data_IF_917172601439
#
_entry.id   IF_917172601439
#
_cell.length_a   1.000
_cell.length_b   1.000
_cell.length_c   1.000
_cell.angle_alpha   90.00
_cell.angle_beta   90.00
_cell.angle_gamma   90.00
#
_symmetry.space_group_name_H-M   'P 1'
#
loop_
_entity.id
_entity.type
_entity.pdbx_description
1 polymer ?
#
# COMPACT_ATOMS: atom_id res chain seq x y z
N UNK A 1 -16.66 11.84 60.16
CA UNK A 1 -15.18 11.28 59.02
C UNK A 1 -15.67 10.10 58.33
N UNK A 2 -17.04 9.89 57.72
CA UNK A 2 -17.06 10.42 56.12
C UNK A 2 -15.55 10.70 55.13
N UNK A 3 -15.83 8.95 54.52
CA UNK A 3 -15.24 9.52 52.97
C UNK A 3 -14.29 8.65 53.12
N UNK A 4 -14.16 7.31 52.87
CA UNK A 4 -13.26 6.71 52.43
C UNK A 4 -14.36 5.43 51.53
N UNK A 5 -14.88 6.64 50.45
CA UNK A 5 -14.84 6.48 49.06
C UNK A 5 -14.17 5.26 47.98
N UNK A 6 -14.76 4.21 47.84
CA UNK A 6 -15.07 4.11 46.73
C UNK A 6 -13.98 4.53 45.44
N UNK A 7 -12.81 4.10 45.54
CA UNK A 7 -11.91 4.20 44.80
C UNK A 7 -11.37 2.52 44.70
N UNK A 8 -11.60 1.71 45.30
CA UNK A 8 -10.96 0.18 45.17
C UNK A 8 -11.89 -0.22 43.54
N UNK A 9 -12.82 0.43 42.69
CA UNK A 9 -13.21 -0.12 41.67
C UNK A 9 -12.99 0.59 40.43
N UNK A 10 -12.39 1.51 40.17
CA UNK A 10 -12.50 2.44 38.65
C UNK A 10 -11.30 2.19 38.07
N UNK A 11 -10.08 1.32 38.40
CA UNK A 11 -8.78 0.86 37.54
C UNK A 11 -8.90 0.10 36.39
N UNK A 12 -10.62 -0.43 36.21
CA UNK A 12 -10.56 -0.77 34.66
C UNK A 12 -11.72 -0.18 33.95
N UNK A 13 -10.69 1.03 33.06
CA UNK A 13 -11.10 1.68 31.74
C UNK A 13 -10.00 2.05 31.06
N UNK A 14 -9.71 1.87 30.26
CA UNK A 14 -9.28 2.34 29.38
C UNK A 14 -7.72 3.21 29.26
N UNK A 15 -6.71 2.39 28.60
CA UNK A 15 -5.93 2.75 27.49
C UNK A 15 -5.37 2.24 26.27
N UNK A 16 -6.09 1.84 25.05
CA UNK A 16 -4.94 1.33 24.27
C UNK A 16 -3.86 2.08 23.59
N UNK A 17 -2.78 1.76 23.76
CA UNK A 17 -1.47 2.54 23.44
C UNK A 17 -1.04 1.12 22.34
N UNK A 18 -1.92 1.36 21.43
CA UNK A 18 -1.49 0.95 19.53
C UNK A 18 -0.71 1.94 19.59
N UNK A 19 1.12 1.30 19.34
CA UNK A 19 1.93 2.55 18.53
C UNK A 19 1.93 1.43 17.35
N UNK A 20 0.75 2.48 16.26
CA UNK A 20 1.07 2.57 14.93
C UNK A 20 2.02 3.55 15.03
N UNK A 21 3.46 3.29 14.60
CA UNK A 21 3.95 4.36 14.22
C UNK A 21 4.03 4.61 12.69
N UNK A 22 3.40 5.39 11.93
CA UNK A 22 3.12 6.03 11.01
C UNK A 22 4.20 7.12 11.08
N UNK A 23 5.37 7.34 10.45
CA UNK A 23 5.95 8.30 9.54
C UNK A 23 6.82 9.46 10.46
N UNK A 24 8.10 8.85 9.98
CA UNK A 24 9.36 10.39 9.60
C UNK A 24 10.63 9.84 9.37
N UNK A 25 10.10 9.28 8.03
CA UNK A 25 11.67 10.22 7.55
C UNK A 25 11.17 10.97 6.47
N UNK A 26 11.24 12.07 6.23
CA UNK A 26 10.84 12.93 4.69
C UNK A 26 11.91 12.41 3.61
N UNK A 27 11.43 13.24 2.72
CA UNK A 27 11.66 13.37 1.32
C UNK A 27 13.22 13.63 1.34
N UNK A 28 14.03 12.50 0.93
CA UNK A 28 15.63 12.74 0.63
C UNK A 28 15.79 12.88 -0.72
N UNK A 29 16.23 13.46 -1.21
CA UNK A 29 16.18 14.55 -2.76
C UNK A 29 16.28 13.40 -3.64
N UNK A 30 15.80 12.72 -4.50
CA UNK A 30 15.37 11.48 -5.09
C UNK A 30 16.54 12.15 -6.31
N UNK A 31 17.39 11.47 -6.19
CA UNK A 31 18.55 11.15 -7.95
C UNK A 31 17.73 11.12 -8.72
N UNK A 32 17.62 12.16 -9.84
CA UNK A 32 16.39 11.99 -10.60
C UNK A 32 16.80 11.18 -12.10
N UNK A 33 18.15 10.37 -11.79
CA UNK A 33 19.25 10.15 -13.04
C UNK A 33 19.90 8.46 -12.47
N UNK A 34 18.03 7.66 -11.98
CA UNK A 34 18.15 6.22 -11.63
C UNK A 34 17.45 5.72 -12.96
N UNK A 35 18.00 4.81 -14.05
CA UNK A 35 17.59 3.19 -13.91
C UNK A 35 16.48 3.29 -12.73
N UNK A 36 15.26 3.23 -12.39
CA UNK A 36 14.68 2.49 -11.63
C UNK A 36 15.05 0.90 -11.79
N UNK A 37 14.98 0.43 -10.99
CA UNK A 37 15.10 -1.32 -11.46
C UNK A 37 13.35 -1.84 -11.19
N UNK A 38 12.30 -0.96 -10.75
CA UNK A 38 11.32 -1.09 -10.35
C UNK A 38 10.57 -0.13 -10.70
N UNK A 39 9.11 0.07 -11.28
CA UNK A 39 8.04 0.45 -11.09
C UNK A 39 8.30 1.72 -9.93
N UNK A 40 7.77 2.61 -9.94
CA UNK A 40 7.74 3.69 -8.55
C UNK A 40 6.33 4.50 -8.74
N UNK A 41 5.76 4.75 -8.01
CA UNK A 41 4.62 5.70 -7.88
C UNK A 41 5.06 7.36 -7.86
N UNK A 42 4.34 8.15 -8.73
CA UNK A 42 4.80 9.55 -8.25
C UNK A 42 4.96 10.39 -7.42
N UNK A 43 3.78 9.70 -5.98
CA UNK A 43 4.05 10.19 -5.13
C UNK A 43 5.28 9.16 -4.13
N UNK A 44 5.80 8.36 -4.90
CA UNK A 44 7.13 7.66 -3.79
C UNK A 44 6.12 6.44 -3.96
N UNK A 45 7.13 5.13 -3.84
CA UNK A 45 6.77 3.52 -3.26
C UNK A 45 6.56 2.69 -4.72
N UNK A 46 7.14 1.72 -4.17
CA UNK A 46 7.14 0.78 -5.38
C UNK A 46 5.64 -0.27 -5.66
N UNK A 47 5.79 0.15 -7.07
CA UNK A 47 4.71 -0.44 -7.47
C UNK A 47 4.99 -1.89 -7.30
N UNK A 48 3.33 -2.75 -6.76
CA UNK A 48 3.54 -4.18 -6.37
C UNK A 48 2.15 -4.44 -7.49
N UNK A 49 2.54 -5.80 -7.66
CA UNK A 49 1.19 -6.89 -8.45
C UNK A 49 0.69 -7.59 -7.31
N UNK A 50 -0.70 -8.23 -7.79
CA UNK A 50 -1.55 -8.58 -6.66
C UNK A 50 -1.20 -9.83 -6.54
N UNK A 51 0.02 -10.24 -6.30
CA UNK A 51 0.90 -10.91 -4.93
C UNK A 51 1.33 -10.48 -4.23
N UNK A 52 1.86 -8.96 -4.19
CA UNK A 52 2.50 -8.38 -3.12
C UNK A 52 4.00 -7.86 -3.70
N UNK A 53 4.33 -9.08 -5.01
CA UNK A 53 5.82 -8.61 -5.71
C UNK A 53 6.61 -7.45 -6.11
N UNK A 54 7.23 -6.86 -6.56
CA UNK A 54 7.53 -5.72 -6.94
C UNK A 54 7.24 -6.11 -8.34
N UNK A 55 6.88 -4.93 -9.00
CA UNK A 55 7.11 -4.78 -10.64
C UNK A 55 8.28 -3.84 -10.81
N UNK A 56 9.19 -5.08 -12.06
CA UNK A 56 9.98 -4.12 -12.68
C UNK A 56 10.37 -2.93 -13.17
N UNK A 57 10.82 -2.28 -13.57
CA UNK A 57 10.87 -1.33 -14.55
C UNK A 57 10.09 -1.33 -15.88
N UNK A 58 9.54 -0.44 -16.37
CA UNK A 58 8.80 -0.35 -17.63
C UNK A 58 8.86 -1.08 -18.35
N UNK A 59 10.30 -1.10 -18.90
CA UNK A 59 10.63 -1.70 -20.33
C UNK A 59 11.14 -3.64 -19.98
N UNK A 60 10.84 -3.78 -18.87
CA UNK A 60 11.22 -5.17 -18.06
C UNK A 60 10.15 -6.52 -18.90
N UNK A 61 10.46 -7.64 -19.43
CA UNK A 61 10.07 -8.01 -19.89
C UNK A 61 8.62 -8.99 -18.46
N UNK A 62 9.50 -8.82 -17.71
CA UNK A 62 8.33 -9.23 -16.22
C UNK A 62 7.08 -8.49 -16.36
N UNK A 63 7.19 -7.20 -16.29
CA UNK A 63 6.55 -6.14 -15.98
C UNK A 63 5.43 -6.07 -17.61
N UNK A 64 5.93 -5.91 -18.33
CA UNK A 64 5.17 -6.31 -20.17
C UNK A 64 4.35 -7.42 -19.53
N UNK A 65 4.65 -8.21 -18.98
CA UNK A 65 3.83 -9.64 -19.38
C UNK A 65 2.56 -9.47 -18.29
N UNK A 66 3.49 -8.98 -17.37
CA UNK A 66 2.44 -8.41 -16.34
C UNK A 66 0.99 -7.94 -16.79
N UNK A 67 1.30 -6.21 -17.79
CA UNK A 67 0.22 -5.38 -18.12
C UNK A 67 -0.42 -5.91 -19.51
N UNK A 68 0.00 -7.58 -19.85
CA UNK A 68 -0.87 -8.37 -21.08
C UNK A 68 -1.26 -9.53 -20.45
N UNK A 69 -0.80 -10.45 -19.76
CA UNK A 69 -2.20 -11.23 -18.67
C UNK A 69 -3.22 -10.69 -17.87
N UNK A 70 -3.04 -8.96 -17.98
CA UNK A 70 -3.84 -8.43 -17.65
C UNK A 70 -5.03 -7.39 -17.98
N UNK A 71 -4.74 -7.94 -19.33
CA UNK A 71 -4.82 -6.50 -19.84
C UNK A 71 -5.05 -5.50 -20.14
N UNK A 72 -3.86 -4.95 -19.33
CA UNK A 72 -3.63 -3.34 -19.30
C UNK A 72 -2.66 -2.79 -20.52
N UNK A 73 -3.22 -1.14 -20.17
CA UNK A 73 -2.14 -0.84 -20.98
C UNK A 73 -0.98 -0.85 -20.93
N UNK A 74 0.23 -0.89 -21.09
CA UNK A 74 1.71 -0.70 -20.91
C UNK A 74 1.71 0.61 -20.31
N UNK A 75 2.28 1.12 -19.03
CA UNK A 75 2.79 1.92 -18.17
C UNK A 75 1.47 2.24 -17.25
N UNK A 76 0.71 1.51 -16.87
CA UNK A 76 -0.33 1.31 -15.96
C UNK A 76 0.54 1.01 -14.70
N UNK A 77 -0.32 1.96 -13.74
CA UNK A 77 0.74 1.77 -11.87
C UNK A 77 -0.49 1.80 -11.51
N UNK A 78 -1.76 2.37 -12.06
CA UNK A 78 -2.87 2.35 -11.00
C UNK A 78 -3.87 1.09 -11.29
N UNK A 79 -3.77 0.29 -10.67
CA UNK A 79 -4.77 -0.92 -11.00
C UNK A 79 -5.20 -1.32 -9.71
N UNK A 80 -6.33 -2.25 -9.59
CA UNK A 80 -7.07 -2.95 -8.26
C UNK A 80 -6.90 -4.10 -8.78
N UNK A 81 -6.42 -4.88 -7.44
CA UNK A 81 -6.48 -6.35 -7.53
C UNK A 81 -7.88 -6.71 -6.89
N UNK A 82 -8.30 -8.08 -7.81
CA UNK A 82 -9.67 -8.46 -7.36
C UNK A 82 -9.60 -10.23 -7.79
N UNK A 83 -9.38 -11.16 -6.77
CA UNK A 83 -9.08 -12.12 -7.47
C UNK A 83 -7.71 -12.50 -7.79
N UNK A 84 -6.65 -12.01 -7.57
CA UNK A 84 -5.67 -12.24 -8.11
C UNK A 84 -5.28 -11.43 -9.14
N UNK A 85 -5.95 -11.24 -10.10
CA UNK A 85 -5.85 -10.32 -11.45
C UNK A 85 -6.03 -8.64 -10.67
N UNK A 86 -5.68 -8.33 -12.00
CA UNK A 86 -5.46 -7.12 -12.31
C UNK A 86 -6.54 -6.07 -13.19
N UNK A 87 -7.13 -5.25 -12.45
CA UNK A 87 -7.99 -4.22 -12.92
C UNK A 87 -7.41 -2.63 -13.43
N UNK A 88 -8.41 -1.98 -14.60
CA UNK A 88 -8.24 -0.89 -14.39
C UNK A 88 -9.41 -0.07 -13.54
N UNK A 89 -9.25 0.78 -12.24
CA UNK A 89 -10.25 1.24 -11.71
C UNK A 89 -11.85 1.41 -12.33
N UNK A 90 -12.74 0.31 -11.81
CA UNK A 90 -14.28 0.63 -12.48
C UNK A 90 -14.16 -0.01 -13.15
N UNK A 91 -13.47 -0.93 -13.73
CA UNK A 91 -13.45 -1.79 -15.07
C UNK A 91 -13.54 -3.63 -14.30
N UNK A 92 -13.22 -3.83 -12.78
CA UNK A 92 -13.47 -4.86 -12.03
C UNK A 92 -14.67 -5.74 -11.93
N UNK A 93 -14.40 -6.92 -11.64
CA UNK A 93 -15.77 -7.91 -12.02
C UNK A 93 -16.72 -6.99 -10.69
N UNK A 94 -17.93 -6.77 -11.10
CA UNK A 94 -18.88 -6.42 -9.75
C UNK A 94 -18.88 -7.94 -8.87
N UNK A 95 -19.11 -7.78 -7.52
CA UNK A 95 -19.15 -8.81 -6.30
C UNK A 95 -20.85 -9.21 -6.99
N UNK A 96 -20.51 -10.89 -6.77
CA UNK A 96 -21.85 -11.62 -6.97
C UNK A 96 -22.90 -11.09 -5.70
#
# INVERSE_FOLDING_TARGET
MKKLSVVALLVLMSAPLTACFLGSFGPLPMDVNRKNEYLEYSWGGIVKDCQGNALSSADSLSTKAFWDNNHLPHGTIDFVCVDGKAYLPGQQPKAK
#
